data_IF_031228236918
#
_entry.id   IF_031228236918
#
_cell.length_a   1.000
_cell.length_b   1.000
_cell.length_c   1.000
_cell.angle_alpha   90.00
_cell.angle_beta   90.00
_cell.angle_gamma   90.00
#
_symmetry.space_group_name_H-M   'P 1'
#
loop_
_entity.id
_entity.type
_entity.pdbx_description
1 polymer ?
#
# COMPACT_ATOMS: atom_id res chain seq x y z
N UNK A 1 39.28 -36.78 0.03
CA UNK A 1 39.92 -36.72 -1.46
C UNK A 1 39.03 -35.56 -2.72
N UNK A 2 40.00 -34.85 -3.25
CA UNK A 2 41.09 -33.97 -4.31
C UNK A 2 40.56 -32.80 -3.60
N UNK A 3 41.86 -31.86 -2.79
CA UNK A 3 43.06 -31.06 -3.56
C UNK A 3 42.43 -29.56 -4.04
N UNK A 4 42.35 -28.51 -4.10
CA UNK A 4 43.64 -27.83 -3.78
C UNK A 4 44.39 -27.12 -4.95
N UNK A 5 44.19 -26.31 -5.32
CA UNK A 5 45.08 -25.20 -6.64
C UNK A 5 44.50 -24.06 -6.13
N UNK A 6 44.90 -23.02 -5.63
CA UNK A 6 46.64 -22.39 -5.20
C UNK A 6 46.76 -21.72 -6.46
N UNK A 7 46.96 -20.36 -7.02
CA UNK A 7 47.54 -19.33 -7.29
C UNK A 7 46.84 -17.74 -7.88
N UNK A 8 47.39 -16.68 -7.79
CA UNK A 8 48.01 -15.71 -7.82
C UNK A 8 47.22 -15.17 -8.99
N UNK A 9 46.89 -13.75 -9.11
CA UNK A 9 47.50 -12.32 -8.34
C UNK A 9 47.19 -11.73 -9.78
N UNK A 10 46.94 -9.98 -9.17
CA UNK A 10 46.90 -8.59 -9.97
C UNK A 10 45.86 -8.25 -10.41
N UNK A 11 45.36 -7.13 -9.96
CA UNK A 11 45.80 -5.79 -9.82
C UNK A 11 45.08 -5.31 -10.83
N UNK A 12 44.04 -4.13 -10.81
CA UNK A 12 43.80 -3.01 -11.37
C UNK A 12 43.10 -2.21 -10.69
N UNK A 13 43.49 -1.49 -9.82
CA UNK A 13 42.70 -0.12 -9.01
C UNK A 13 42.93 1.31 -10.42
N UNK A 14 42.02 0.99 -11.01
CA UNK A 14 41.60 2.65 -11.01
C UNK A 14 40.58 3.36 -9.57
N UNK A 15 41.65 4.62 -9.38
CA UNK A 15 41.27 5.04 -8.33
C UNK A 15 40.79 6.54 -9.54
N UNK A 16 39.61 7.24 -9.61
CA UNK A 16 39.32 8.74 -10.36
C UNK A 16 39.20 9.37 -8.83
N UNK A 17 40.17 10.25 -8.54
CA UNK A 17 40.36 11.02 -7.58
C UNK A 17 39.02 12.17 -7.68
N UNK A 18 38.20 12.63 -7.20
CA UNK A 18 36.78 13.60 -7.28
C UNK A 18 36.61 14.14 -5.85
N UNK A 19 37.75 14.79 -5.05
CA UNK A 19 37.05 15.22 -3.80
C UNK A 19 36.68 16.72 -4.17
N UNK A 20 35.03 16.80 -3.67
CA UNK A 20 34.54 17.74 -3.06
C UNK A 20 32.94 17.56 -2.40
N UNK A 21 32.50 17.21 -0.93
CA UNK A 21 32.30 18.34 -0.16
C UNK A 21 31.28 18.72 -0.40
N UNK A 22 30.22 18.01 0.54
CA UNK A 22 29.33 18.73 1.53
C UNK A 22 27.56 18.66 0.50
N UNK A 23 26.92 18.24 1.08
CA UNK A 23 25.90 18.51 2.12
C UNK A 23 24.84 17.12 1.99
N UNK A 24 23.97 16.72 3.07
CA UNK A 24 22.74 15.95 2.91
C UNK A 24 21.77 17.02 2.22
N UNK A 25 21.39 16.84 1.34
CA UNK A 25 19.79 17.50 0.81
C UNK A 25 18.73 16.57 1.09
N UNK A 26 18.18 16.73 2.43
CA UNK A 26 16.69 17.06 2.23
C UNK A 26 16.75 17.66 1.77
N UNK A 27 15.79 17.83 0.65
CA UNK A 27 14.25 18.38 1.04
C UNK A 27 13.06 17.82 1.05
N UNK A 28 12.82 17.82 2.36
CA UNK A 28 11.40 18.81 3.02
C UNK A 28 11.36 19.55 1.12
N UNK A 29 10.29 18.63 0.74
CA UNK A 29 9.38 18.86 0.50
C UNK A 29 8.07 20.13 1.45
N UNK A 30 8.36 21.16 1.56
CA UNK A 30 7.90 22.58 1.81
C UNK A 30 6.67 21.81 0.79
N UNK A 31 5.53 21.14 1.46
CA UNK A 31 4.26 21.23 1.14
C UNK A 31 4.09 22.85 1.31
N UNK A 32 3.74 23.64 0.34
CA UNK A 32 3.25 24.66 0.07
C UNK A 32 1.30 24.85 0.89
N UNK A 33 1.76 25.62 1.81
CA UNK A 33 0.32 25.71 2.64
C UNK A 33 -0.43 26.90 1.26
N UNK A 34 -0.26 25.68 0.47
CA UNK A 34 -1.35 26.30 -0.51
C UNK A 34 -2.87 25.43 -0.65
N UNK A 35 -3.42 26.13 -0.56
CA UNK A 35 -5.25 25.89 -0.45
C UNK A 35 -5.01 23.88 -0.58
N UNK A 36 -4.92 23.66 -0.07
CA UNK A 36 -5.29 22.15 -0.14
C UNK A 36 -6.94 22.74 0.58
N UNK A 37 -7.80 22.94 -0.17
CA UNK A 37 -9.42 22.73 0.13
C UNK A 37 -9.80 20.79 0.42
N UNK A 38 -9.15 21.06 1.51
CA UNK A 38 -9.65 19.56 2.19
C UNK A 38 -11.22 20.00 2.56
N UNK A 39 -12.15 19.83 0.93
CA UNK A 39 -13.37 19.26 1.03
C UNK A 39 -13.08 18.37 2.07
N UNK A 40 -13.53 18.84 3.94
CA UNK A 40 -14.42 17.85 4.47
C UNK A 40 -15.75 17.61 4.38
N UNK A 41 -15.68 17.00 3.42
CA UNK A 41 -17.30 16.55 2.84
C UNK A 41 -16.73 15.35 3.52
N UNK A 42 -18.64 15.65 4.79
CA UNK A 42 -18.76 14.48 5.62
C UNK A 42 -18.76 13.27 4.74
N UNK A 43 -18.13 12.29 5.52
CA UNK A 43 -17.50 11.18 4.57
C UNK A 43 -19.05 10.70 4.10
N UNK A 44 -18.61 10.27 2.41
CA UNK A 44 -19.88 9.34 1.97
C UNK A 44 -20.33 8.41 2.75
N UNK A 45 -21.34 7.38 2.20
CA UNK A 45 -21.84 6.51 2.76
C UNK A 45 -20.73 4.91 2.69
N UNK A 46 -20.15 5.03 1.67
CA UNK A 46 -19.08 4.20 1.23
C UNK A 46 -17.79 4.84 2.24
N UNK A 47 -17.28 5.74 2.60
CA UNK A 47 -16.25 6.15 3.50
C UNK A 47 -16.22 6.00 5.07
N UNK A 48 -17.73 5.96 5.00
CA UNK A 48 -18.02 5.35 6.65
C UNK A 48 -17.94 3.94 6.57
N UNK A 49 -18.00 3.21 5.74
CA UNK A 49 -18.27 2.07 5.41
C UNK A 49 -16.67 0.78 5.45
N UNK A 50 -15.67 1.55 4.32
CA UNK A 50 -14.44 1.51 4.90
C UNK A 50 -13.60 1.72 5.88
N UNK A 51 -13.57 3.01 6.90
CA UNK A 51 -13.64 3.01 7.72
C UNK A 51 -13.69 1.80 8.88
N UNK A 52 -15.24 1.42 9.08
CA UNK A 52 -15.37 0.32 9.43
C UNK A 52 -14.71 -1.34 9.64
N UNK A 53 -14.34 -1.30 7.86
CA UNK A 53 -13.90 -2.19 7.35
C UNK A 53 -12.08 -2.44 7.89
N UNK A 54 -11.70 -1.07 8.01
CA UNK A 54 -10.41 -1.12 8.12
C UNK A 54 -10.10 -1.45 9.67
N UNK A 55 -11.07 -0.89 10.38
CA UNK A 55 -11.03 -1.17 11.82
C UNK A 55 -11.11 -2.66 12.56
N UNK A 56 -11.59 -3.51 10.97
CA UNK A 56 -11.87 -4.75 11.48
C UNK A 56 -10.48 -5.52 11.68
N UNK A 57 -9.54 -5.24 10.95
CA UNK A 57 -8.08 -5.93 11.38
C UNK A 57 -7.12 -5.05 11.84
N UNK A 58 -7.88 -4.29 13.04
CA UNK A 58 -7.27 -3.82 13.84
C UNK A 58 -6.06 -2.53 13.64
N UNK A 59 -5.72 -2.61 12.63
CA UNK A 59 -4.85 -1.35 11.97
C UNK A 59 -4.90 -0.16 11.66
N UNK A 60 -6.41 0.23 11.48
CA UNK A 60 -6.48 1.79 11.13
C UNK A 60 -5.78 2.61 10.28
N UNK A 61 -5.18 1.97 9.00
CA UNK A 61 -3.99 2.00 8.52
C UNK A 61 -4.32 2.43 6.57
N UNK A 62 -6.10 2.75 6.52
CA UNK A 62 -6.70 2.89 5.25
C UNK A 62 -6.40 1.35 4.34
N UNK A 63 -6.02 0.38 4.92
CA UNK A 63 -6.25 -1.07 4.11
C UNK A 63 -7.30 -2.20 5.14
N UNK A 64 -8.25 -2.21 4.15
CA UNK A 64 -8.87 -3.24 4.62
C UNK A 64 -8.33 -4.38 4.38
N UNK A 65 -7.59 -5.30 5.42
CA UNK A 65 -6.74 -6.14 4.86
C UNK A 65 -7.63 -7.57 4.74
N UNK A 66 -9.00 -7.70 5.25
CA UNK A 66 -9.98 -8.63 5.10
C UNK A 66 -10.79 -8.32 3.47
N UNK A 67 -11.00 -9.92 2.68
CA UNK A 67 -11.50 -9.80 1.81
C UNK A 67 -13.07 -9.05 1.44
N UNK A 68 -12.83 -8.14 1.01
CA UNK A 68 -14.42 -7.04 0.83
C UNK A 68 -15.43 -7.46 -0.08
N UNK A 69 -15.54 -8.45 -0.93
CA UNK A 69 -16.22 -9.41 -1.92
C UNK A 69 -16.61 -10.19 -0.87
N UNK A 70 -15.73 -11.10 0.32
CA UNK A 70 -16.28 -11.93 0.76
C UNK A 70 -17.12 -11.34 2.63
N UNK A 71 -17.55 -10.18 2.41
CA UNK A 71 -18.07 -9.52 3.79
C UNK A 71 -17.08 -9.58 4.34
N UNK A 72 -15.47 -9.46 4.46
CA UNK A 72 -14.82 -9.45 5.27
C UNK A 72 -14.67 -10.70 6.09
N UNK A 73 -15.12 -11.75 5.62
CA UNK A 73 -14.92 -13.24 6.33
C UNK A 73 -13.94 -13.77 6.21
N UNK A 74 -12.64 -13.26 5.46
CA UNK A 74 -11.33 -14.24 5.03
C UNK A 74 -10.59 -13.05 4.71
N UNK A 75 -9.33 -13.51 4.94
CA UNK A 75 -7.89 -12.46 4.52
C UNK A 75 -8.29 -12.31 3.08
N UNK A 76 -7.69 -11.13 2.43
CA UNK A 76 -7.42 -10.87 1.55
C UNK A 76 -5.99 -11.55 1.12
N UNK A 77 -5.35 -10.76 0.00
CA UNK A 77 -3.84 -10.89 0.14
C UNK A 77 -3.86 -9.36 -1.23
N UNK A 78 -2.89 -9.22 -1.02
CA UNK A 78 -2.10 -7.42 -1.97
C UNK A 78 -2.24 -7.52 -3.19
N UNK A 79 -1.69 -9.44 -3.70
CA UNK A 79 -1.56 -9.27 -5.17
C UNK A 79 -2.82 -8.72 -5.69
N UNK A 80 -4.38 -9.39 -4.71
CA UNK A 80 -5.04 -8.72 -5.27
C UNK A 80 -6.12 -7.24 -4.83
N UNK A 81 -5.10 -6.41 -4.92
CA UNK A 81 -5.51 -5.16 -4.43
C UNK A 81 -6.40 -4.23 -5.46
N UNK A 82 -7.83 -3.35 -4.79
CA UNK A 82 -8.02 -2.45 -5.39
C UNK A 82 -8.42 -1.04 -4.64
N UNK A 83 -7.87 0.29 -5.36
CA UNK A 83 -7.73 1.59 -4.42
C UNK A 83 -9.79 2.24 -4.89
N UNK A 84 -10.06 2.68 -3.84
CA UNK A 84 -11.15 3.36 -4.09
C UNK A 84 -11.14 4.23 -2.46
N UNK A 85 -11.69 5.18 -2.85
CA UNK A 85 -12.08 6.83 -1.95
C UNK A 85 -10.99 7.03 -0.60
N UNK A 86 -9.57 6.76 -1.43
CA UNK A 86 -8.63 6.68 -0.40
C UNK A 86 -8.00 5.40 0.10
N UNK A 87 -8.89 4.57 -0.13
CA UNK A 87 -8.73 2.96 1.16
C UNK A 87 -7.86 2.26 0.00
N UNK A 88 -7.16 1.44 0.32
CA UNK A 88 -6.82 0.25 -0.22
C UNK A 88 -7.25 -1.12 0.11
N UNK A 89 -8.03 -1.76 -0.60
CA UNK A 89 -8.72 -3.45 -0.32
C UNK A 89 -8.46 -4.26 -0.93
N UNK A 90 -7.98 -5.20 0.00
CA UNK A 90 -7.72 -6.63 -0.22
C UNK A 90 -8.22 -8.09 -0.54
N UNK A 91 -8.23 -8.61 -1.35
CA UNK A 91 -9.51 -9.42 -1.81
C UNK A 91 -8.48 -10.60 -2.09
N UNK A 92 -9.29 -11.86 -1.58
CA UNK A 92 -8.59 -13.11 -1.67
C UNK A 92 -8.48 -14.24 -2.97
N UNK A 93 -9.07 -13.47 -4.28
CA UNK A 93 -8.69 -13.76 -5.51
C UNK A 93 -8.97 -12.70 -6.30
N UNK A 94 -8.91 -12.98 -7.66
CA UNK A 94 -8.95 -12.02 -8.91
C UNK A 94 -10.23 -12.24 -9.11
N UNK A 95 -11.26 -13.23 -9.14
CA UNK A 95 -12.82 -12.71 -9.13
C UNK A 95 -13.18 -12.57 -8.38
N UNK A 96 -12.95 -12.50 -6.74
CA UNK A 96 -13.23 -11.17 -6.38
C UNK A 96 -12.96 -9.64 -6.25
N UNK A 97 -11.62 -9.36 -6.71
CA UNK A 97 -11.61 -8.08 -7.19
C UNK A 97 -12.18 -7.79 -7.98
N UNK A 98 -12.05 -8.56 -9.44
CA UNK A 98 -12.55 -8.18 -10.56
C UNK A 98 -14.12 -8.26 -10.53
N UNK A 99 -15.20 -8.86 -10.07
CA UNK A 99 -16.37 -8.88 -9.39
C UNK A 99 -16.76 -7.16 -8.99
N UNK A 100 -16.12 -7.05 -7.80
CA UNK A 100 -16.49 -6.05 -6.98
C UNK A 100 -15.80 -4.21 -7.54
N UNK A 101 -14.96 -4.51 -8.47
CA UNK A 101 -14.42 -3.43 -9.68
C UNK A 101 -15.36 -3.14 -10.49
N UNK A 102 -16.66 -4.00 -10.90
CA UNK A 102 -17.75 -3.35 -11.95
C UNK A 102 -18.67 -2.53 -11.35
N UNK A 103 -18.69 -2.58 -10.12
CA UNK A 103 -19.12 -1.03 -9.60
C UNK A 103 -19.25 -0.91 -8.25
N UNK A 104 -17.65 -0.16 -7.58
CA UNK A 104 -17.42 -0.12 -6.84
C UNK A 104 -17.87 0.54 -5.49
N UNK A 105 -18.67 1.52 -6.43
CA UNK A 105 -20.12 2.34 -5.32
C UNK A 105 -20.75 1.62 -4.89
N UNK A 106 -21.18 0.78 -5.34
CA UNK A 106 -22.63 -0.13 -4.86
C UNK A 106 -21.82 -1.51 -4.02
N UNK A 107 -20.63 -1.79 -4.75
CA UNK A 107 -20.12 -3.01 -3.60
C UNK A 107 -19.59 -2.34 -2.54
N UNK A 108 -18.83 -1.14 -2.06
CA UNK A 108 -18.63 -0.50 -0.60
C UNK A 108 -20.24 -0.66 -0.35
N UNK A 109 -20.83 -0.08 -0.86
CA UNK A 109 -22.30 0.00 0.01
C UNK A 109 -23.03 -1.26 0.55
N UNK A 110 -22.56 -1.74 0.00
CA UNK A 110 -22.95 -3.35 0.22
C UNK A 110 -22.21 -4.20 1.36
N UNK A 111 -21.23 -3.75 1.52
CA UNK A 111 -20.09 -4.18 2.56
C UNK A 111 -20.92 -4.46 3.81
N UNK A 112 -21.10 -5.93 4.30
CA UNK A 112 -21.98 -6.14 5.66
C UNK A 112 -20.67 -6.03 6.56
N UNK A 113 -20.83 -5.19 7.21
CA UNK A 113 -19.16 -4.89 8.33
C UNK A 113 -19.94 -5.58 9.68
N UNK A 114 -19.34 -6.61 10.21
CA UNK A 114 -20.06 -7.33 11.84
C UNK A 114 -19.40 -6.14 12.58
N UNK A 115 -20.76 -6.15 12.93
CA UNK A 115 -20.74 -5.55 14.53
C UNK A 115 -19.57 -5.84 15.65
N UNK A 116 -19.35 -5.13 15.98
CA UNK A 116 -17.57 -5.26 17.24
C UNK A 116 -18.22 -6.01 18.11
#
# INVERSE_FOLDING_TARGET
MKRLICSLACLALWATVGCEKSEPEKPAAEIKAGDVSIDIKAPSGAEAILVSADAIDGKSDKVVSKCAGCALGMDGKSEFALQSHGYTMHFCSAECKDGFAKDIEASVLAIKVPAK
#
